data_IF_259307141899
#
_entry.id   IF_259307141899
#
_cell.length_a   1.000
_cell.length_b   1.000
_cell.length_c   1.000
_cell.angle_alpha   90.00
_cell.angle_beta   90.00
_cell.angle_gamma   90.00
#
_symmetry.space_group_name_H-M   'P 1'
#
loop_
_entity.id
_entity.type
_entity.pdbx_description
1 polymer ?
#
# COMPACT_ATOMS: atom_id res chain seq x y z
N UNK A 1 12.57 -7.53 -24.31
CA UNK A 1 12.14 -8.68 -23.67
C UNK A 1 11.39 -8.33 -23.10
N UNK A 2 10.28 -9.19 -22.53
CA UNK A 2 9.15 -9.06 -22.08
C UNK A 2 9.16 -10.19 -20.66
N UNK A 3 9.09 -9.14 -19.62
CA UNK A 3 9.15 -10.22 -18.63
C UNK A 3 8.13 -10.96 -18.08
N UNK A 4 8.84 -12.23 -17.67
CA UNK A 4 8.10 -13.52 -17.64
C UNK A 4 7.05 -12.90 -16.95
N UNK A 5 5.51 -14.15 -16.82
CA UNK A 5 4.12 -13.40 -16.37
C UNK A 5 3.76 -13.71 -14.65
N UNK A 6 4.71 -14.75 -14.62
CA UNK A 6 5.18 -15.69 -12.91
C UNK A 6 5.60 -13.98 -12.35
N UNK A 7 6.92 -13.33 -13.10
CA UNK A 7 7.55 -12.52 -12.23
C UNK A 7 6.77 -11.19 -11.83
N UNK A 8 5.86 -10.94 -12.78
CA UNK A 8 4.91 -9.84 -12.94
C UNK A 8 4.12 -9.81 -11.97
N UNK A 9 3.77 -11.28 -11.57
CA UNK A 9 2.76 -11.44 -10.56
C UNK A 9 3.02 -11.55 -9.38
N UNK A 10 4.27 -12.01 -9.12
CA UNK A 10 5.06 -11.90 -7.55
C UNK A 10 5.30 -10.55 -7.33
N UNK A 11 5.83 -9.59 -8.09
CA UNK A 11 5.99 -8.44 -7.83
C UNK A 11 4.92 -7.68 -7.43
N UNK A 12 3.76 -7.90 -8.41
CA UNK A 12 2.18 -7.43 -7.79
C UNK A 12 1.94 -7.48 -6.76
N UNK A 13 1.85 -8.97 -6.36
CA UNK A 13 1.40 -9.35 -4.88
C UNK A 13 2.67 -8.40 -3.48
N UNK A 14 3.76 -8.91 -3.71
CA UNK A 14 4.68 -7.64 -2.78
C UNK A 14 4.08 -6.27 -2.76
N UNK A 15 3.77 -5.45 -3.95
CA UNK A 15 3.10 -4.50 -3.80
C UNK A 15 1.95 -4.18 -3.09
N UNK A 16 1.29 -5.12 -2.85
CA UNK A 16 -0.01 -5.06 -2.48
C UNK A 16 0.07 -5.65 -0.73
N UNK A 17 1.01 -6.59 -0.59
CA UNK A 17 1.48 -6.88 1.17
C UNK A 17 1.96 -5.29 1.39
N UNK A 18 2.77 -5.08 0.77
CA UNK A 18 3.30 -3.49 1.59
C UNK A 18 1.95 -2.47 1.11
N UNK A 19 1.26 -2.37 0.43
CA UNK A 19 0.60 -1.32 0.74
C UNK A 19 -0.54 -1.75 1.84
N UNK A 20 -0.83 -3.15 2.25
CA UNK A 20 -2.02 -3.46 3.44
C UNK A 20 -1.01 -2.82 4.84
N UNK A 21 0.49 -3.92 4.32
CA UNK A 21 0.76 -3.50 5.96
C UNK A 21 1.14 -2.14 6.30
N UNK A 22 1.64 -1.27 5.16
CA UNK A 22 1.39 0.99 5.36
C UNK A 22 -0.29 0.99 5.87
N UNK A 23 -1.15 0.54 5.40
CA UNK A 23 -2.72 0.82 5.61
C UNK A 23 -2.62 0.58 7.63
N UNK A 24 -2.67 -0.41 7.59
CA UNK A 24 -2.12 -1.31 8.82
C UNK A 24 -1.98 -0.07 9.79
N UNK A 25 -0.08 -0.01 9.27
CA UNK A 25 0.34 0.64 10.45
C UNK A 25 -0.10 1.92 10.97
N UNK A 26 -0.80 3.05 8.97
CA UNK A 26 -1.44 4.05 9.16
C UNK A 26 -2.78 3.92 10.17
N UNK A 27 -4.07 3.03 10.46
CA UNK A 27 -4.18 2.99 11.09
C UNK A 27 -4.25 2.62 12.37
N UNK A 28 -3.56 1.87 13.01
CA UNK A 28 -2.93 1.62 14.07
C UNK A 28 -2.21 3.16 14.72
N UNK A 29 -1.41 3.77 13.88
CA UNK A 29 -0.90 5.16 14.40
C UNK A 29 -2.01 6.37 14.57
N UNK A 30 -3.39 6.47 13.96
CA UNK A 30 -3.73 7.54 13.77
C UNK A 30 -5.66 7.31 14.30
N UNK A 31 -5.91 5.84 14.14
CA UNK A 31 -6.96 5.44 14.26
C UNK A 31 -8.28 6.10 13.39
N UNK A 32 -7.70 6.41 12.11
CA UNK A 32 -8.50 6.87 11.35
C UNK A 32 -8.93 5.48 10.17
N UNK A 33 -10.40 5.93 10.42
CA UNK A 33 -11.42 4.56 9.17
C UNK A 33 -10.93 5.10 7.56
N UNK A 34 -10.52 6.14 7.68
CA UNK A 34 -9.88 6.13 5.91
C UNK A 34 -8.73 7.62 5.94
N UNK A 35 -7.86 6.90 4.85
CA UNK A 35 -7.05 7.78 4.83
C UNK A 35 -6.77 8.41 3.39
N UNK A 36 -5.69 9.14 3.06
CA UNK A 36 -5.47 9.16 1.59
C UNK A 36 -4.30 10.73 1.65
N UNK A 37 -3.18 10.18 1.15
CA UNK A 37 -2.18 10.90 0.59
C UNK A 37 -2.01 11.15 -0.53
N UNK A 38 -0.75 12.04 -1.37
CA UNK A 38 -0.38 12.34 -2.48
C UNK A 38 1.24 12.57 -1.97
N UNK A 39 2.16 11.43 -2.79
CA UNK A 39 3.48 11.81 -2.32
C UNK A 39 4.24 12.04 -3.79
N UNK A 40 4.17 13.15 -4.66
CA UNK A 40 5.08 13.32 -6.07
C UNK A 40 4.10 12.63 -6.88
N UNK A 41 4.59 11.33 -7.48
CA UNK A 41 3.66 10.91 -8.51
C UNK A 41 2.07 9.90 -8.01
N UNK A 42 3.13 9.38 -6.74
CA UNK A 42 2.05 8.41 -6.08
C UNK A 42 0.89 8.45 -5.44
N UNK A 43 -0.66 8.32 -5.57
CA UNK A 43 -1.19 8.59 -4.33
C UNK A 43 -1.70 7.11 -4.19
N UNK A 44 -2.24 7.26 -2.55
CA UNK A 44 -1.86 6.65 -1.60
C UNK A 44 -3.03 6.57 -1.04
N UNK A 45 -4.44 5.69 -0.74
CA UNK A 45 -5.34 5.76 0.10
C UNK A 45 -5.73 4.36 0.56
N UNK A 46 -6.38 4.17 1.62
CA UNK A 46 -6.90 3.27 2.08
C UNK A 46 -8.33 3.40 2.92
N UNK A 47 -9.42 2.56 2.89
CA UNK A 47 -10.87 2.78 3.64
C UNK A 47 -11.15 1.84 4.53
N UNK A 48 -10.80 1.60 5.75
CA UNK A 48 -10.90 0.33 6.91
C UNK A 48 -12.78 -0.11 7.00
N UNK A 49 -13.03 -0.83 6.70
CA UNK A 49 -14.32 -1.69 6.32
C UNK A 49 -14.58 -2.04 7.96
N UNK A 50 -15.49 -3.13 7.94
CA UNK A 50 -16.58 -3.63 9.37
C UNK A 50 -15.44 -5.16 9.36
N UNK A 51 -15.12 -5.15 10.59
CA UNK A 51 -14.21 -5.90 11.37
C UNK A 51 -13.27 -6.32 10.44
N UNK A 52 -12.11 -5.58 10.50
CA UNK A 52 -10.75 -5.29 9.79
C UNK A 52 -10.35 -6.16 8.27
N UNK A 53 -11.51 -5.44 7.68
CA UNK A 53 -11.42 -5.51 6.26
C UNK A 53 -10.55 -3.95 5.85
N UNK A 54 -9.80 -3.91 4.99
CA UNK A 54 -9.15 -2.88 4.34
C UNK A 54 -9.64 -3.12 2.76
N UNK A 55 -9.67 -1.87 1.79
CA UNK A 55 -9.99 -1.55 1.03
C UNK A 55 -9.00 -0.50 0.49
N UNK A 56 -7.68 -0.62 -0.12
CA UNK A 56 -6.95 0.20 -0.48
C UNK A 56 -6.55 0.57 -1.98
N UNK A 57 -6.03 1.58 -2.32
CA UNK A 57 -5.94 2.36 -3.68
C UNK A 57 -4.60 2.98 -3.81
N UNK A 58 -4.02 2.06 -4.80
CA UNK A 58 -2.16 2.74 -4.91
C UNK A 58 -2.28 3.30 -6.67
N UNK A 59 -2.41 4.79 -6.92
CA UNK A 59 -2.46 5.19 -8.44
C UNK A 59 -1.07 5.64 -8.10
N UNK A 60 -0.39 5.72 -9.86
CA UNK A 60 0.95 6.05 -10.17
C UNK A 60 0.95 6.77 -11.22
N UNK A 61 0.88 7.64 -11.40
CA UNK A 61 1.23 9.04 -12.52
C UNK A 61 -0.36 9.39 -13.14
N UNK A 62 -1.18 9.13 -12.26
CA UNK A 62 -2.63 8.73 -12.91
C UNK A 62 -3.11 7.71 -14.28
N UNK A 63 -2.34 6.88 -14.13
CA UNK A 63 -2.11 5.96 -15.88
C UNK A 63 -2.40 4.86 -14.80
N UNK A 64 -1.65 4.18 -13.78
CA UNK A 64 -1.27 2.89 -13.21
C UNK A 64 -1.63 2.69 -11.60
N UNK A 65 -3.31 2.01 -11.71
CA UNK A 65 -4.13 1.85 -10.63
C UNK A 65 -3.65 0.43 -10.16
N UNK A 66 -3.75 0.45 -8.87
CA UNK A 66 -3.69 -0.96 -7.93
C UNK A 66 -4.66 -0.81 -6.83
N UNK A 67 -5.77 -1.54 -7.33
CA UNK A 67 -6.72 -1.43 -5.67
C UNK A 67 -6.77 -3.19 -5.30
N UNK A 68 -6.63 -3.17 -3.94
CA UNK A 68 -6.56 -4.12 -3.06
C UNK A 68 -7.40 -4.05 -2.15
N UNK A 69 -8.47 -4.97 -2.28
CA UNK A 69 -9.02 -5.97 -1.13
C UNK A 69 -8.56 -7.17 0.00
N UNK A 70 -8.01 -6.77 1.30
CA UNK A 70 -8.23 -7.20 2.43
C UNK A 70 -9.16 -8.36 3.43
N UNK A 71 -9.54 -8.85 2.67
CA UNK A 71 -10.47 -9.42 3.78
C UNK A 71 -10.54 -9.53 5.70
N UNK A 72 -11.02 -9.86 6.03
CA UNK A 72 -10.69 -10.02 7.85
C UNK A 72 -10.03 -11.11 8.06
N UNK A 73 -10.41 -12.15 7.35
CA UNK A 73 -9.71 -13.31 7.10
C UNK A 73 -8.25 -13.17 6.37
N UNK A 74 -7.11 -14.12 7.20
CA UNK A 74 -5.42 -14.23 7.00
C UNK A 74 -5.51 -14.77 5.57
N UNK A 75 -6.69 -14.64 4.32
CA UNK A 75 -6.58 -15.06 3.43
C UNK A 75 -5.64 -14.08 2.76
N UNK A 76 -4.87 -14.67 1.51
CA UNK A 76 -4.37 -13.69 0.43
C UNK A 76 -4.65 -12.08 0.07
N UNK A 77 -4.17 -10.68 -0.24
CA UNK A 77 -4.62 -9.78 -0.25
C UNK A 77 -5.18 -9.85 -2.15
N UNK A 78 -6.11 -9.41 -2.29
CA UNK A 78 -6.99 -9.78 -3.96
C UNK A 78 -6.42 -8.46 -4.03
N UNK A 79 -5.31 -8.58 -5.43
CA UNK A 79 -5.30 -7.01 -6.15
C UNK A 79 -6.37 -7.83 -8.23
N UNK A 80 -6.85 -6.44 -7.52
CA UNK A 80 -8.26 -6.38 -8.51
C UNK A 80 -7.86 -5.52 -9.56
N UNK A 81 -7.14 -4.70 -10.01
CA UNK A 81 -6.12 -3.86 -11.19
C UNK A 81 -4.41 -4.42 -10.56
N UNK A 82 -3.75 -4.70 -11.86
CA UNK A 82 -3.55 -3.59 -12.49
C UNK A 82 -3.47 -3.76 -14.09
N UNK A 83 -3.29 -2.88 -14.84
CA UNK A 83 -3.08 -3.41 -16.11
C UNK A 83 -2.07 -2.51 -17.28
N UNK A 84 -0.94 -2.40 -17.05
CA UNK A 84 0.22 -2.32 -17.32
C UNK A 84 1.30 -3.71 -16.74
N UNK A 85 1.67 -4.06 -18.03
CA UNK A 85 2.77 -5.37 -18.02
C UNK A 85 4.02 -5.05 -18.18
N UNK A 86 4.54 -4.03 -17.78
CA UNK A 86 6.48 -3.68 -18.47
C UNK A 86 6.65 -3.88 -16.82
N UNK A 87 6.26 -4.14 -15.88
CA UNK A 87 6.70 -4.24 -14.62
C UNK A 87 7.63 -3.41 -13.62
N UNK A 88 8.50 -2.52 -14.65
CA UNK A 88 9.77 -1.39 -13.96
C UNK A 88 8.73 -0.22 -13.12
N UNK A 89 7.35 0.04 -13.05
CA UNK A 89 6.76 0.44 -11.82
C UNK A 89 6.89 0.13 -10.86
N UNK A 90 6.59 -1.26 -11.05
CA UNK A 90 6.35 -2.21 -9.45
C UNK A 90 7.79 -1.49 -8.64
N UNK A 91 9.11 -1.45 -9.00
CA UNK A 91 9.96 -1.52 -8.28
C UNK A 91 9.81 0.40 -7.65
N UNK A 92 9.39 0.78 -8.62
CA UNK A 92 9.66 2.76 -8.43
C UNK A 92 8.20 2.71 -7.39
N UNK A 93 7.22 2.40 -7.20
CA UNK A 93 6.00 2.16 -6.40
C UNK A 93 6.82 1.80 -4.57
N UNK A 94 7.20 0.44 -5.14
CA UNK A 94 7.57 -0.20 -3.99
C UNK A 94 8.42 0.86 -2.74
N UNK A 95 9.69 1.50 -3.76
CA UNK A 95 10.86 2.31 -2.77
C UNK A 95 9.92 3.18 -2.39
N UNK A 96 8.73 3.95 -3.28
CA UNK A 96 7.72 5.58 -2.59
C UNK A 96 7.35 5.07 -1.52
N UNK A 97 6.75 3.82 -1.56
CA UNK A 97 5.32 2.99 -0.46
C UNK A 97 6.81 2.82 0.56
N UNK A 98 8.09 2.23 0.53
CA UNK A 98 9.12 1.90 1.52
C UNK A 98 9.40 3.65 1.93
N UNK A 99 9.78 4.89 1.43
CA UNK A 99 9.77 5.97 1.83
C UNK A 99 8.64 6.67 2.75
N UNK A 100 7.40 6.18 2.11
CA UNK A 100 6.24 6.78 2.77
C UNK A 100 6.38 5.96 4.23
N UNK A 101 6.44 5.19 3.99
CA UNK A 101 6.31 3.72 5.83
C UNK A 101 7.19 4.12 6.82
N UNK A 102 8.82 4.43 6.35
CA UNK A 102 9.71 4.83 6.61
C UNK A 102 9.19 6.27 7.44
N UNK A 103 8.50 7.24 6.89
CA UNK A 103 8.40 8.54 7.26
C UNK A 103 7.34 8.58 8.31
N UNK A 104 5.75 7.71 7.84
CA UNK A 104 5.06 7.53 9.15
C UNK A 104 5.51 6.96 10.42
N UNK A 105 6.40 5.82 10.35
CA UNK A 105 7.03 4.97 11.81
C UNK A 105 8.21 6.17 12.43
N UNK A 106 9.09 6.96 11.34
CA UNK A 106 9.43 8.30 12.38
C UNK A 106 8.59 8.64 13.23
N UNK A 107 7.62 9.43 12.39
CA UNK A 107 6.11 10.30 13.17
C UNK A 107 5.78 9.58 14.16
N UNK A 108 5.29 8.20 14.31
CA UNK A 108 4.45 7.32 14.95
C UNK A 108 5.80 6.95 16.33
N UNK A 109 6.77 6.83 16.06
CA UNK A 109 7.60 7.06 16.91
C UNK A 109 7.71 7.90 18.39
N UNK A 110 7.60 9.05 17.55
CA UNK A 110 8.13 10.74 18.08
C UNK A 110 6.19 10.98 18.67
N UNK A 111 5.06 10.36 18.60
CA UNK A 111 3.78 10.85 19.56
C UNK A 111 3.85 9.79 20.66
N UNK A 112 4.85 8.37 20.52
CA UNK A 112 4.62 7.59 21.21
C UNK A 112 5.93 7.52 22.36
N UNK A 113 6.16 8.58 22.88
CA UNK A 113 7.49 9.31 23.51
C UNK A 113 7.22 8.00 25.07
N UNK A 114 7.94 7.45 25.80
CA UNK A 114 7.60 6.91 27.12
C UNK A 114 7.53 8.01 28.09
N UNK A 115 6.63 7.48 28.70
CA UNK A 115 5.83 8.28 29.33
C UNK A 115 6.77 8.41 30.93
N UNK A 116 7.41 10.04 31.05
CA UNK A 116 7.82 10.69 32.45
C UNK A 116 7.50 10.20 33.50
#
# INVERSE_FOLDING_TARGET
MTPEPDCVAEGLAQLAAMAVDLARLIHANTGQMSYHTELGSLSFGFVAGAVGSLSIAVNWQGLRRLQIRQPASQVLPRVVEPLDDDGLWVAEVMDTLGDLRRFIEARGARSGGPPA
#
